data_IF_589695386994
#
_entry.id   IF_589695386994
#
_cell.length_a   1.000
_cell.length_b   1.000
_cell.length_c   1.000
_cell.angle_alpha   90.00
_cell.angle_beta   90.00
_cell.angle_gamma   90.00
#
_symmetry.space_group_name_H-M   'P 1'
#
loop_
_entity.id
_entity.type
_entity.pdbx_description
1 polymer ?
#
# COMPACT_ATOMS: atom_id res chain seq x y z
N UNK A 1 -54.34 17.52 -13.44
CA UNK A 1 -53.69 17.41 -11.93
C UNK A 1 -53.60 15.34 -11.73
N UNK A 2 -52.25 14.82 -11.55
CA UNK A 2 -51.11 15.01 -11.61
C UNK A 2 -50.58 14.01 -11.76
N UNK A 3 -49.41 13.73 -12.90
CA UNK A 3 -48.57 12.52 -12.93
C UNK A 3 -47.67 12.45 -11.88
N UNK A 4 -47.27 11.94 -11.03
CA UNK A 4 -45.73 11.77 -10.33
C UNK A 4 -45.21 10.31 -10.26
N UNK A 5 -44.44 10.20 -11.41
CA UNK A 5 -43.49 9.35 -11.98
C UNK A 5 -42.23 9.69 -10.57
N UNK A 6 -42.14 8.84 -9.47
CA UNK A 6 -41.25 8.98 -8.52
C UNK A 6 -39.84 8.55 -9.61
N UNK A 7 -38.89 9.21 -9.50
CA UNK A 7 -37.68 9.41 -10.36
C UNK A 7 -36.88 8.71 -9.26
N UNK A 8 -36.03 7.49 -9.12
CA UNK A 8 -34.97 7.06 -8.65
C UNK A 8 -33.89 7.85 -8.50
N UNK A 9 -33.24 9.10 -7.94
CA UNK A 9 -31.89 9.22 -7.95
C UNK A 9 -31.02 8.40 -7.44
N UNK A 10 -30.17 7.54 -8.14
CA UNK A 10 -29.15 7.31 -7.85
C UNK A 10 -28.09 7.31 -8.35
N UNK A 11 -27.80 8.46 -7.98
CA UNK A 11 -26.09 9.16 -7.91
C UNK A 11 -25.30 7.44 -8.05
N UNK A 12 -24.31 7.60 -8.85
CA UNK A 12 -23.49 6.89 -8.68
C UNK A 12 -21.90 6.94 -7.77
N UNK A 13 -22.15 6.58 -6.45
CA UNK A 13 -21.01 6.63 -5.51
C UNK A 13 -19.75 6.27 -6.29
N UNK A 14 -18.77 7.74 -6.70
CA UNK A 14 -17.19 7.76 -7.63
C UNK A 14 -17.22 6.70 -6.49
N UNK A 15 -16.72 5.67 -6.40
CA UNK A 15 -15.57 4.80 -5.51
C UNK A 15 -14.18 5.40 -6.24
N UNK A 16 -13.55 6.25 -5.21
CA UNK A 16 -12.12 6.73 -5.55
C UNK A 16 -11.22 5.58 -5.29
N UNK A 17 -10.41 4.89 -6.16
CA UNK A 17 -9.02 3.64 -5.65
C UNK A 17 -8.48 4.50 -4.97
N UNK A 18 -7.71 3.78 -3.71
CA UNK A 18 -7.12 4.08 -2.55
C UNK A 18 -5.39 4.17 -3.76
N UNK A 19 -5.08 5.19 -4.29
CA UNK A 19 -3.77 5.66 -4.36
C UNK A 19 -3.04 6.03 -3.24
N UNK A 20 -1.77 5.87 -3.24
CA UNK A 20 -0.70 7.01 -2.17
C UNK A 20 -0.57 7.80 -3.28
N UNK A 21 -1.25 9.20 -3.46
CA UNK A 21 -0.39 10.13 -4.46
C UNK A 21 0.80 10.50 -3.78
N UNK A 22 1.58 10.25 -5.46
CA UNK A 22 2.55 11.01 -5.08
C UNK A 22 2.88 12.17 -4.62
N UNK A 23 3.95 11.70 -3.51
CA UNK A 23 4.46 12.33 -2.48
C UNK A 23 4.76 13.83 -3.07
N UNK A 24 4.28 14.96 -2.72
CA UNK A 24 4.44 15.78 -3.00
C UNK A 24 5.70 16.96 -1.99
N UNK A 25 7.07 16.95 -2.26
CA UNK A 25 7.82 17.61 -1.15
C UNK A 25 7.57 18.34 -0.24
N UNK A 26 6.62 19.09 -0.75
CA UNK A 26 5.91 19.85 0.54
C UNK A 26 5.26 18.97 1.80
N UNK A 27 4.70 18.22 1.35
CA UNK A 27 3.86 16.92 2.29
C UNK A 27 4.27 16.01 2.74
N UNK A 28 5.92 16.24 2.72
CA UNK A 28 6.50 15.65 3.48
C UNK A 28 7.33 16.09 4.45
N UNK A 29 7.45 17.31 4.08
CA UNK A 29 8.10 18.64 5.10
C UNK A 29 7.41 18.64 6.28
N UNK A 30 6.06 18.70 5.98
CA UNK A 30 4.97 18.29 7.17
C UNK A 30 5.06 17.41 8.01
N UNK A 31 5.31 16.29 7.75
CA UNK A 31 5.47 14.98 8.39
C UNK A 31 6.88 15.19 9.00
N UNK A 32 7.92 15.18 8.69
CA UNK A 32 9.26 16.05 9.71
C UNK A 32 9.11 16.47 10.39
N UNK A 33 8.22 17.99 10.46
CA UNK A 33 8.51 19.01 11.46
C UNK A 33 7.54 18.32 13.17
N UNK A 34 6.76 17.92 12.53
CA UNK A 34 5.98 16.89 14.06
C UNK A 34 6.04 15.71 14.28
N UNK A 35 7.01 15.61 14.04
CA UNK A 35 8.14 14.77 15.10
C UNK A 35 9.49 14.68 14.79
N UNK A 36 10.51 15.41 16.00
CA UNK A 36 12.19 15.15 15.53
C UNK A 36 12.90 14.37 15.70
N UNK A 37 12.50 13.37 13.98
CA UNK A 37 13.62 12.33 13.86
C UNK A 37 14.31 12.84 12.40
N UNK A 38 15.86 12.59 13.03
CA UNK A 38 16.90 13.35 12.22
C UNK A 38 17.03 13.56 10.73
N UNK A 39 16.41 14.22 10.18
CA UNK A 39 17.12 14.30 8.65
C UNK A 39 17.66 13.65 8.05
N UNK A 40 17.99 12.26 7.68
CA UNK A 40 18.85 11.82 7.15
C UNK A 40 18.27 12.43 5.90
N UNK A 41 20.12 12.77 5.60
CA UNK A 41 20.28 13.48 3.82
C UNK A 41 20.66 12.14 3.22
N UNK A 42 19.93 11.17 2.66
CA UNK A 42 19.94 10.33 1.67
C UNK A 42 20.51 11.30 0.50
N UNK A 43 22.03 10.75 -0.23
CA UNK A 43 22.86 11.46 -0.85
C UNK A 43 21.61 11.57 -2.39
N UNK A 44 21.60 12.81 -2.36
CA UNK A 44 20.82 13.05 -3.85
C UNK A 44 21.27 12.33 -4.88
N UNK A 45 20.66 11.07 -5.20
CA UNK A 45 21.14 10.79 -6.60
C UNK A 45 20.45 11.93 -7.04
N UNK A 46 21.48 12.29 -7.79
CA UNK A 46 21.76 13.57 -8.55
C UNK A 46 19.94 13.55 -9.34
N UNK A 47 19.14 14.48 -9.59
CA UNK A 47 18.27 13.99 -10.46
C UNK A 47 18.60 14.98 -11.83
N UNK A 48 19.22 14.09 -12.49
CA UNK A 48 19.78 14.26 -13.84
C UNK A 48 18.80 15.00 -14.85
N UNK A 49 18.75 16.73 -14.71
CA UNK A 49 17.66 17.05 -15.52
C UNK A 49 17.65 16.68 -16.48
N UNK A 50 16.21 16.42 -17.08
CA UNK A 50 16.18 16.52 -18.88
C UNK A 50 15.88 14.82 -19.58
N UNK A 51 15.70 14.13 -18.63
CA UNK A 51 15.31 12.69 -19.38
C UNK A 51 13.80 12.25 -18.76
N UNK A 52 12.94 12.29 -19.35
CA UNK A 52 11.02 11.65 -18.79
C UNK A 52 11.43 10.16 -19.11
N UNK A 53 11.67 9.61 -18.10
CA UNK A 53 11.36 7.73 -18.49
C UNK A 53 10.35 7.34 -18.71
N UNK A 54 10.27 6.51 -19.80
CA UNK A 54 9.12 6.17 -20.43
C UNK A 54 8.95 5.36 -19.17
N UNK A 55 7.49 5.09 -19.24
CA UNK A 55 6.14 4.35 -18.27
C UNK A 55 5.66 3.56 -18.46
N UNK A 56 5.75 1.93 -18.11
CA UNK A 56 4.72 0.80 -18.89
C UNK A 56 4.11 0.65 -17.89
N UNK A 57 2.80 1.00 -18.29
CA UNK A 57 2.01 0.95 -17.36
C UNK A 57 1.19 -0.64 -17.53
N UNK A 58 1.35 -1.60 -18.21
CA UNK A 58 1.98 -3.20 -17.67
C UNK A 58 2.48 -3.25 -16.98
N UNK A 59 3.61 -2.81 -16.43
CA UNK A 59 5.06 -3.52 -15.63
C UNK A 59 4.64 -2.92 -14.33
N UNK A 60 4.28 -3.89 -13.09
CA UNK A 60 4.35 -3.93 -11.40
C UNK A 60 5.67 -4.19 -10.91
N UNK A 61 5.68 -3.72 -9.88
CA UNK A 61 6.84 -4.28 -8.92
C UNK A 61 6.15 -4.69 -7.94
N UNK A 62 6.60 -6.21 -7.32
CA UNK A 62 5.57 -6.60 -5.76
C UNK A 62 7.30 -6.86 -4.95
N UNK A 63 6.89 -6.41 -4.08
CA UNK A 63 7.43 -6.43 -2.70
C UNK A 63 6.43 -6.84 -1.12
N UNK A 64 7.23 -7.45 -0.62
CA UNK A 64 6.37 -8.17 0.86
C UNK A 64 7.21 -7.79 2.04
N UNK A 65 6.51 -7.62 2.94
CA UNK A 65 7.50 -8.34 4.23
C UNK A 65 8.73 -7.37 4.48
N UNK A 66 8.72 -6.01 3.89
CA UNK A 66 9.75 -5.04 4.44
C UNK A 66 10.01 -5.01 5.83
N UNK A 67 9.10 -5.31 6.87
CA UNK A 67 9.49 -5.52 8.33
C UNK A 67 10.70 -4.10 8.69
N UNK A 68 10.29 -3.00 8.21
CA UNK A 68 10.98 -1.64 8.21
C UNK A 68 11.09 -1.68 10.30
N UNK A 69 12.33 -1.57 10.90
CA UNK A 69 12.48 -1.01 12.00
C UNK A 69 12.39 0.61 12.11
N UNK A 70 12.01 1.50 13.03
CA UNK A 70 12.41 2.79 13.53
C UNK A 70 14.02 3.02 13.45
N UNK A 71 14.88 1.92 13.91
CA UNK A 71 16.09 2.38 14.12
C UNK A 71 16.90 1.89 12.75
N UNK A 72 17.32 2.96 12.02
CA UNK A 72 17.71 2.76 10.43
C UNK A 72 19.28 1.67 10.47
N UNK A 73 19.73 1.20 11.65
CA UNK A 73 20.80 0.28 11.89
C UNK A 73 20.53 -0.82 12.33
N UNK A 74 19.13 -1.24 12.76
CA UNK A 74 18.56 -2.41 13.72
C UNK A 74 18.85 -3.54 12.46
N UNK A 75 19.13 -4.84 13.13
CA UNK A 75 19.82 -6.09 12.64
C UNK A 75 18.92 -6.83 13.40
N UNK A 76 17.87 -7.78 12.52
CA UNK A 76 16.78 -8.70 12.99
C UNK A 76 17.48 -10.08 12.09
N UNK A 77 17.80 -10.74 13.04
CA UNK A 77 18.61 -12.07 12.97
C UNK A 77 20.32 -11.92 12.00
N UNK A 78 20.58 -11.24 12.26
CA UNK A 78 22.45 -10.61 11.30
C UNK A 78 21.68 -10.07 9.96
N UNK A 79 20.38 -9.26 9.71
CA UNK A 79 19.61 -9.27 8.24
C UNK A 79 19.34 -7.28 8.63
N UNK A 80 20.29 -6.64 7.90
CA UNK A 80 19.12 -4.90 8.08
C UNK A 80 18.35 -4.90 7.07
N UNK A 81 16.70 -4.97 7.67
CA UNK A 81 16.00 -4.97 6.19
C UNK A 81 16.07 -3.75 5.26
N UNK A 82 16.74 -2.49 6.40
CA UNK A 82 15.96 -1.25 5.65
C UNK A 82 17.21 -0.82 4.60
N UNK A 83 18.74 -1.63 4.68
CA UNK A 83 19.74 -1.85 3.65
C UNK A 83 19.16 -2.67 2.41
N UNK A 84 18.24 -3.63 2.77
CA UNK A 84 17.74 -4.43 1.68
C UNK A 84 16.11 -3.32 0.86
N UNK A 85 15.52 -3.43 1.81
CA UNK A 85 14.73 -2.11 1.31
C UNK A 85 15.42 -1.10 0.12
N UNK A 86 16.37 -0.35 0.76
CA UNK A 86 17.19 0.37 -0.25
C UNK A 86 17.51 0.03 -1.26
N UNK A 87 18.09 -1.00 -1.22
CA UNK A 87 18.55 -1.64 -2.41
C UNK A 87 17.76 -2.20 -3.91
N UNK A 88 16.66 -2.27 -3.41
CA UNK A 88 15.74 -3.33 -4.39
C UNK A 88 14.77 -2.28 -4.20
N UNK A 89 14.45 -0.54 -3.77
CA UNK A 89 14.20 0.76 -4.57
C UNK A 89 15.06 1.21 -5.56
N UNK A 90 16.43 1.23 -5.26
CA UNK A 90 17.63 1.93 -5.96
C UNK A 90 17.42 0.84 -7.44
N UNK A 91 17.36 -0.41 -7.15
CA UNK A 91 17.25 -1.06 -8.27
C UNK A 91 16.10 -1.09 -9.29
N UNK A 92 15.17 -0.80 -8.48
CA UNK A 92 13.31 -0.47 -9.04
C UNK A 92 13.62 0.93 -9.78
N UNK A 93 14.42 1.93 -9.11
CA UNK A 93 14.53 3.42 -9.99
C UNK A 93 15.50 3.47 -10.76
N UNK A 94 16.10 2.13 -10.60
CA UNK A 94 17.44 2.33 -11.78
C UNK A 94 17.09 1.48 -13.50
N UNK A 95 16.08 1.35 -12.92
CA UNK A 95 15.12 0.41 -14.79
C UNK A 95 15.19 1.50 -15.68
N UNK A 96 15.17 1.56 -17.15
CA UNK A 96 15.11 2.07 -18.27
C UNK A 96 13.70 2.57 -18.33
N UNK A 97 12.98 2.04 -18.01
CA UNK A 97 11.64 1.96 -18.02
C UNK A 97 10.61 1.73 -16.51
N UNK A 98 10.49 2.91 -16.35
CA UNK A 98 9.55 2.87 -14.60
C UNK A 98 7.87 1.95 -15.10
N UNK A 99 8.04 0.96 -13.73
CA UNK A 99 6.67 0.66 -13.39
C UNK A 99 5.47 1.39 -13.50
N UNK A 100 4.30 0.66 -14.10
CA UNK A 100 3.01 1.33 -13.66
C UNK A 100 2.62 1.27 -12.39
N UNK A 101 3.29 0.86 -11.67
CA UNK A 101 3.10 0.61 -10.11
C UNK A 101 4.01 0.06 -9.25
N UNK A 102 4.09 0.03 -7.54
CA UNK A 102 4.63 -0.61 -7.06
C UNK A 102 4.20 -1.07 -6.08
N UNK A 103 3.53 -2.42 -5.68
CA UNK A 103 2.67 -3.09 -4.54
C UNK A 103 3.66 -3.86 -3.49
N UNK A 104 3.63 -3.03 -2.25
CA UNK A 104 4.42 -3.58 -0.59
C UNK A 104 3.10 -4.49 -0.46
N UNK A 105 3.46 -5.65 -0.23
CA UNK A 105 2.18 -6.67 0.25
C UNK A 105 2.28 -6.94 1.98
N UNK A 106 1.55 -6.04 2.55
CA UNK A 106 1.85 -6.31 4.18
C UNK A 106 2.91 -7.20 4.77
N UNK A 107 3.38 -6.50 6.01
CA UNK A 107 4.20 -6.60 6.69
C UNK A 107 5.32 -5.60 6.50
N UNK A 108 4.53 -4.19 6.87
CA UNK A 108 4.97 -3.11 6.35
C UNK A 108 6.56 -2.60 7.31
N UNK A 109 5.62 -2.99 8.19
CA UNK A 109 6.87 -2.00 9.41
C UNK A 109 6.98 -3.80 10.87
N UNK A 110 8.17 -3.68 11.38
CA UNK A 110 8.29 -4.69 12.22
C UNK A 110 9.36 -3.22 13.58
N UNK A 111 9.02 -3.99 15.17
CA UNK A 111 9.41 -2.68 15.82
C UNK A 111 9.58 -3.97 17.45
N UNK A 112 9.66 -4.93 17.61
CA UNK A 112 9.29 -5.61 18.18
C UNK A 112 7.72 -5.45 17.92
N UNK A 113 6.99 -6.71 18.37
CA UNK A 113 5.45 -6.84 18.36
C UNK A 113 4.70 -6.23 19.45
N UNK A 114 3.99 -5.03 19.49
CA UNK A 114 3.59 -4.26 18.12
C UNK A 114 5.07 -3.02 17.57
N UNK A 115 4.35 -2.93 16.00
CA UNK A 115 5.23 -1.88 15.57
C UNK A 115 4.88 -0.38 16.03
N UNK A 116 6.09 0.64 15.66
CA UNK A 116 5.90 2.01 15.62
C UNK A 116 5.51 3.18 14.94
N UNK A 117 5.24 4.38 14.94
CA UNK A 117 4.94 5.12 13.88
C UNK A 117 5.99 5.80 13.66
N UNK A 118 7.73 5.40 14.40
CA UNK A 118 8.74 5.89 13.65
C UNK A 118 9.16 4.90 12.55
N UNK A 119 8.64 3.51 13.13
CA UNK A 119 9.03 2.12 11.60
C UNK A 119 7.80 2.63 10.19
N UNK A 120 6.75 3.13 10.38
CA UNK A 120 5.81 3.52 9.44
C UNK A 120 6.65 4.77 8.76
N UNK A 121 7.09 5.87 9.19
CA UNK A 121 7.39 7.24 8.73
C UNK A 121 9.26 6.37 7.98
N UNK A 122 10.03 6.03 8.63
CA UNK A 122 11.12 5.65 7.56
C UNK A 122 10.99 4.45 6.63
N UNK A 123 9.79 3.80 6.56
CA UNK A 123 9.50 2.98 5.29
C UNK A 123 9.13 3.91 4.46
N UNK A 124 8.15 5.30 4.47
CA UNK A 124 8.23 5.87 3.64
C UNK A 124 8.82 6.87 3.27
N UNK A 125 9.65 7.07 4.32
CA UNK A 125 11.27 7.58 3.69
C UNK A 125 11.88 6.58 2.72
N UNK A 126 12.21 5.69 2.51
CA UNK A 126 12.58 4.39 2.02
C UNK A 126 12.37 4.40 0.85
N UNK A 127 10.95 4.64 0.55
CA UNK A 127 10.11 4.75 -0.71
C UNK A 127 9.86 5.65 -1.20
N UNK A 128 10.76 6.92 -0.88
CA UNK A 128 10.17 8.27 -1.65
C UNK A 128 11.04 8.37 -2.77
N UNK A 129 12.50 7.85 -2.76
CA UNK A 129 12.52 7.58 -4.85
C UNK A 129 12.02 6.74 -5.37
N UNK A 130 11.31 6.43 -4.67
CA UNK A 130 10.13 5.56 -6.33
C UNK A 130 9.04 6.90 -6.57
N UNK A 131 8.47 7.30 -5.37
CA UNK A 131 7.11 8.34 -5.55
C UNK A 131 7.93 9.26 -6.11
N UNK A 132 8.73 9.76 -5.75
CA UNK A 132 9.86 10.94 -6.47
C UNK A 132 9.50 10.84 -8.02
N UNK A 133 9.99 9.86 -8.34
CA UNK A 133 10.24 9.01 -10.01
C UNK A 133 8.50 9.19 -10.33
N UNK A 134 7.38 9.46 -9.45
CA UNK A 134 6.14 10.01 -9.95
C UNK A 134 5.25 8.37 -10.02
N UNK A 135 6.23 7.06 -9.34
CA UNK A 135 5.91 5.88 -9.26
C UNK A 135 4.44 5.79 -8.20
N UNK A 136 3.58 5.26 -8.80
CA UNK A 136 2.50 4.68 -7.52
C UNK A 136 2.33 3.88 -6.39
N UNK A 137 2.74 3.76 -5.20
CA UNK A 137 2.97 3.15 -4.21
C UNK A 137 1.58 2.59 -3.63
N UNK A 138 1.24 1.17 -3.77
CA UNK A 138 0.15 0.66 -3.28
C UNK A 138 0.65 -0.16 -2.27
N UNK A 139 -0.16 -0.37 -0.73
CA UNK A 139 0.40 -1.18 0.53
C UNK A 139 -0.90 -1.66 0.78
N UNK A 140 -1.09 -2.95 1.59
CA UNK A 140 -1.91 -4.28 1.99
C UNK A 140 -1.04 -4.08 3.14
N UNK A 141 -2.15 -4.73 4.59
CA UNK A 141 -1.71 -5.20 6.00
C UNK A 141 -1.01 -6.58 6.06
N UNK A 142 -0.57 -6.74 6.70
CA UNK A 142 0.43 -7.80 7.40
C UNK A 142 -0.02 -7.66 8.88
N UNK A 143 0.48 -9.06 8.98
CA UNK A 143 0.24 -9.43 10.75
C UNK A 143 1.04 -8.77 12.12
N UNK A 144 2.06 -8.17 11.27
CA UNK A 144 2.95 -7.25 11.82
C UNK A 144 2.45 -6.14 12.20
N UNK A 145 1.77 -6.14 11.11
CA UNK A 145 1.00 -4.17 10.95
C UNK A 145 0.21 -3.55 11.95
N UNK A 146 -0.34 -2.42 12.01
CA UNK A 146 -1.51 -1.81 12.98
C UNK A 146 -2.04 -0.87 12.05
N UNK A 147 -3.60 -1.21 11.85
CA UNK A 147 -4.39 -0.56 11.15
C UNK A 147 -4.32 1.14 11.10
N UNK A 148 -4.55 1.62 12.90
CA UNK A 148 -5.21 3.19 13.17
C UNK A 148 -3.73 3.57 12.86
N UNK A 149 -2.89 2.46 13.90
CA UNK A 149 -1.53 3.69 13.66
C UNK A 149 -0.54 4.23 12.49
N UNK A 150 -1.01 2.97 11.12
CA UNK A 150 -0.89 3.51 9.49
C UNK A 150 -1.43 4.25 9.40
N UNK A 151 -3.04 4.28 9.53
CA UNK A 151 -3.25 5.21 8.67
C UNK A 151 -3.11 6.43 9.32
N UNK A 152 -2.80 6.88 11.05
CA UNK A 152 -2.49 7.78 11.35
C UNK A 152 -1.25 8.42 11.65
N UNK A 153 -0.14 7.56 11.18
CA UNK A 153 1.21 8.31 10.90
C UNK A 153 1.31 8.55 9.21
N UNK A 154 0.35 7.96 8.40
CA UNK A 154 0.36 8.48 6.88
C UNK A 154 -0.72 8.93 6.47
N UNK A 155 -1.91 9.72 7.39
CA UNK A 155 -3.05 10.50 6.85
C UNK A 155 -2.86 11.18 5.53
N UNK A 156 -1.85 11.67 5.47
CA UNK A 156 -1.50 13.04 4.58
C UNK A 156 -1.22 12.28 3.10
N UNK A 157 -1.08 11.02 2.84
CA UNK A 157 -0.79 10.07 2.12
C UNK A 157 -1.90 9.54 1.83
N UNK A 158 -2.66 8.98 2.83
CA UNK A 158 -3.74 8.31 2.42
C UNK A 158 -4.98 8.85 1.68
N UNK A 159 -5.59 8.17 0.16
CA UNK A 159 -6.63 8.84 -0.33
C UNK A 159 -7.87 8.58 0.98
N UNK A 160 -9.16 9.55 0.99
CA UNK A 160 -10.30 9.63 1.30
C UNK A 160 -10.64 8.56 2.44
N UNK A 161 -11.93 7.70 2.07
CA UNK A 161 -12.43 6.84 3.02
C UNK A 161 -12.25 5.39 2.73
N UNK A 162 -11.50 4.84 3.02
CA UNK A 162 -11.64 3.13 2.36
C UNK A 162 -12.97 2.37 2.07
N UNK A 163 -12.93 1.82 0.72
CA UNK A 163 -14.00 1.13 0.40
C UNK A 163 -14.97 -0.08 1.74
N UNK A 164 -13.95 -0.27 2.65
CA UNK A 164 -14.88 -0.83 3.77
C UNK A 164 -14.03 0.00 4.72
N UNK A 165 -14.85 -0.10 5.75
CA UNK A 165 -14.84 0.62 7.24
C UNK A 165 -14.24 -0.01 7.93
N UNK A 166 -12.73 0.06 8.64
CA UNK A 166 -11.51 -0.15 9.54
C UNK A 166 -11.22 -1.48 8.63
N UNK A 167 -11.13 -1.40 7.34
CA UNK A 167 -10.04 -2.10 6.62
C UNK A 167 -9.20 -1.25 5.26
N UNK A 168 -7.82 -1.85 4.91
CA UNK A 168 -7.29 -1.25 3.96
C UNK A 168 -7.39 -2.12 2.78
N UNK A 169 -8.49 -1.78 1.94
CA UNK A 169 -8.88 -2.39 0.90
C UNK A 169 -8.46 -1.38 -0.20
N UNK A 170 -8.18 -2.00 -1.29
CA UNK A 170 -8.76 -1.15 -2.63
C UNK A 170 -8.71 -1.82 -4.01
N UNK A 171 -8.97 -1.23 -4.97
CA UNK A 171 -9.18 -1.63 -6.23
C UNK A 171 -8.79 -0.85 -6.95
N UNK A 172 -7.15 -1.44 -8.00
CA UNK A 172 -6.61 -0.86 -8.43
C UNK A 172 -6.86 -1.26 -10.04
N UNK A 173 -7.47 -0.33 -10.83
CA UNK A 173 -8.19 -0.33 -12.30
C UNK A 173 -6.93 -0.63 -13.17
N UNK A 174 -6.77 -1.32 -14.46
CA UNK A 174 -5.57 -1.19 -15.20
C UNK A 174 -6.21 -1.34 -16.16
N UNK A 175 -5.33 -1.18 -17.72
CA UNK A 175 -5.98 -1.51 -18.46
C UNK A 175 -6.36 -3.01 -19.20
N UNK A 176 -5.33 -3.86 -18.43
CA UNK A 176 -5.07 -5.58 -19.09
C UNK A 176 -5.85 -6.26 -17.52
N UNK A 177 -5.35 -5.73 -16.69
CA UNK A 177 -6.37 -6.74 -15.83
C UNK A 177 -6.84 -5.78 -13.96
N UNK A 178 -7.09 -5.91 -13.16
CA UNK A 178 -7.91 -4.90 -12.10
C UNK A 178 -7.04 -5.99 -11.07
N UNK A 179 -6.36 -5.08 -10.07
CA UNK A 179 -5.93 -5.55 -8.93
C UNK A 179 -6.98 -5.34 -7.85
N UNK A 180 -7.00 -6.32 -6.92
CA UNK A 180 -7.94 -6.40 -6.02
C UNK A 180 -7.30 -6.64 -4.62
N UNK A 181 -6.91 -5.46 -3.68
CA UNK A 181 -5.86 -5.63 -2.84
C UNK A 181 -6.57 -5.56 -1.29
N UNK A 182 -6.51 -6.96 -0.50
CA UNK A 182 -6.90 -6.76 0.34
C UNK A 182 -6.52 -7.02 1.51
N UNK A 183 -7.22 -7.20 2.67
CA UNK A 183 -6.67 -6.41 4.11
C UNK A 183 -6.94 -7.80 5.03
N UNK A 184 -5.99 -8.93 4.90
CA UNK A 184 -6.21 -9.97 5.52
C UNK A 184 -6.09 -10.08 7.16
N UNK A 185 -5.38 -8.72 7.83
CA UNK A 185 -4.97 -8.76 8.98
C UNK A 185 -6.16 -8.94 9.64
N UNK A 186 -5.78 -10.34 10.61
CA UNK A 186 -7.05 -10.40 11.43
C UNK A 186 -7.28 -9.30 12.62
N UNK A 187 -6.33 -8.82 13.78
CA UNK A 187 -6.62 -8.64 14.90
C UNK A 187 -5.42 -7.32 14.59
N UNK A 188 -5.70 -6.32 15.53
CA UNK A 188 -4.79 -4.96 16.08
C UNK A 188 -3.78 -5.08 17.49
N UNK A 189 -4.68 -6.37 17.87
CA UNK A 189 -4.38 -5.72 19.59
C UNK A 189 -2.83 -7.31 19.54
N UNK A 190 -2.86 -7.66 18.99
CA UNK A 190 -1.88 -9.19 19.23
C UNK A 190 -1.36 -9.36 17.91
N UNK A 191 -0.44 -9.50 17.59
CA UNK A 191 0.65 -10.18 16.18
C UNK A 191 0.10 -11.62 16.62
N UNK A 192 -0.66 -11.89 15.74
CA UNK A 192 -1.24 -13.71 15.32
C UNK A 192 -1.09 -13.70 14.02
N UNK A 193 -0.50 -14.76 13.28
CA UNK A 193 -0.43 -15.19 12.12
C UNK A 193 -1.27 -15.95 11.39
N UNK A 194 -2.31 -16.10 11.64
CA UNK A 194 -4.02 -15.93 11.13
C UNK A 194 -4.34 -14.54 10.33
N UNK A 195 -5.17 -15.28 9.07
CA UNK A 195 -5.50 -14.35 8.10
C UNK A 195 -7.02 -14.09 8.42
N UNK A 196 -7.45 -13.07 8.16
CA UNK A 196 -8.72 -13.26 7.84
C UNK A 196 -9.36 -11.70 6.96
N UNK A 197 -10.54 -12.03 6.37
CA UNK A 197 -11.19 -11.20 5.31
C UNK A 197 -12.40 -10.81 6.58
N UNK A 198 -13.29 -11.37 6.39
CA UNK A 198 -14.23 -11.18 7.20
C UNK A 198 -15.54 -10.62 5.84
N UNK A 199 -16.40 -10.98 6.62
CA UNK A 199 -17.87 -11.51 5.54
C UNK A 199 -18.58 -9.97 4.75
N UNK A 200 -17.50 -8.49 5.99
CA UNK A 200 -17.69 -7.25 5.22
C UNK A 200 -17.13 -6.93 3.98
N UNK A 201 -15.89 -7.49 3.98
CA UNK A 201 -14.78 -7.20 2.93
C UNK A 201 -14.82 -8.69 1.84
N UNK A 202 -15.21 -9.46 1.94
CA UNK A 202 -15.83 -10.65 1.21
C UNK A 202 -17.02 -10.12 0.44
N UNK A 203 -18.04 -9.14 1.15
CA UNK A 203 -19.57 -8.98 0.62
C UNK A 203 -19.17 -8.08 -0.72
N UNK A 204 -17.81 -6.82 -0.07
CA UNK A 204 -17.43 -5.61 -1.01
C UNK A 204 -16.37 -6.63 -2.25
N UNK A 205 -15.20 -7.77 -1.98
CA UNK A 205 -15.13 -8.51 -2.76
C UNK A 205 -16.08 -8.90 -3.69
N UNK A 206 -16.68 -9.39 -3.72
CA UNK A 206 -17.65 -10.43 -4.21
C UNK A 206 -18.87 -9.21 -5.39
N UNK A 207 -19.14 -8.18 -4.77
CA UNK A 207 -19.81 -6.79 -5.93
C UNK A 207 -18.54 -6.26 -6.70
N UNK A 208 -17.22 -5.91 -6.30
CA UNK A 208 -16.23 -5.59 -6.88
C UNK A 208 -15.60 -6.46 -7.97
N UNK A 209 -15.86 -7.95 -7.85
CA UNK A 209 -15.59 -8.65 -9.04
C UNK A 209 -16.63 -8.69 -10.21
N UNK A 210 -17.78 -8.84 -9.89
CA UNK A 210 -19.28 -9.02 -10.56
C UNK A 210 -19.39 -7.48 -11.36
N UNK A 211 -18.99 -6.23 -10.90
CA UNK A 211 -18.91 -4.73 -11.39
C UNK A 211 -17.65 -4.94 -12.39
N UNK A 212 -16.88 -5.92 -12.69
CA UNK A 212 -15.76 -5.80 -12.96
C UNK A 212 -15.51 -6.79 -14.43
N UNK A 213 -16.54 -7.82 -14.49
CA UNK A 213 -16.04 -8.93 -14.97
C UNK A 213 -15.44 -8.82 -16.70
N UNK A 214 -15.29 -7.79 -16.89
CA UNK A 214 -15.12 -7.78 -18.42
C UNK A 214 -13.30 -7.71 -18.41
N UNK A 215 -12.52 -7.38 -17.30
CA UNK A 215 -10.84 -7.72 -17.10
C UNK A 215 -10.52 -8.75 -16.30
N UNK A 216 -9.51 -9.71 -16.18
CA UNK A 216 -8.84 -10.40 -15.40
C UNK A 216 -8.82 -9.95 -14.27
N UNK A 217 -9.25 -10.72 -12.92
CA UNK A 217 -8.80 -10.02 -11.52
C UNK A 217 -7.54 -10.89 -11.11
N UNK A 218 -6.54 -9.53 -10.58
CA UNK A 218 -5.47 -9.90 -9.40
C UNK A 218 -5.64 -9.51 -8.24
N UNK A 219 -6.17 -11.16 -7.14
CA UNK A 219 -6.20 -10.93 -5.75
C UNK A 219 -5.06 -11.09 -5.27
N UNK A 220 -4.74 -9.97 -4.43
CA UNK A 220 -3.59 -9.73 -3.67
C UNK A 220 -4.01 -10.05 -2.13
N UNK A 221 -3.55 -10.69 -1.12
CA UNK A 221 -3.90 -10.54 0.18
C UNK A 221 -2.44 -10.89 1.14
N UNK A 222 -1.76 -10.34 1.79
CA UNK A 222 -0.60 -11.00 2.60
C UNK A 222 -0.50 -12.48 3.07
N UNK A 223 -2.22 -13.04 3.97
CA UNK A 223 -2.04 -14.11 4.32
C UNK A 223 -2.60 -15.27 3.45
N UNK A 224 -1.94 -16.34 2.62
CA UNK A 224 -2.29 -17.48 1.69
C UNK A 224 -3.34 -17.95 2.14
N UNK A 225 -4.42 -17.88 0.40
CA UNK A 225 -5.67 -18.51 1.12
C UNK A 225 -5.10 -20.24 1.03
N UNK A 226 -5.51 -20.68 2.85
CA UNK A 226 -5.28 -21.71 2.79
C UNK A 226 -6.36 -22.96 1.85
N UNK A 227 -5.96 -23.90 0.96
CA UNK A 227 -6.33 -24.82 0.00
C UNK A 227 -7.81 -25.15 1.12
N UNK A 228 -8.57 -26.08 0.73
CA UNK A 228 -9.11 -26.90 1.76
C UNK A 228 -8.55 -28.07 1.71
N UNK A 229 -8.28 -28.15 2.99
CA UNK A 229 -7.58 -29.94 3.49
C UNK A 229 -8.22 -30.81 2.63
N UNK A 230 -7.51 -31.61 1.95
CA UNK A 230 -8.23 -32.32 0.73
C UNK A 230 -8.46 -33.38 2.11
N UNK A 231 -10.01 -33.78 2.27
CA UNK A 231 -10.79 -34.81 3.35
C UNK A 231 -10.11 -36.16 2.40
N UNK A 232 -9.06 -36.62 4.18
CA UNK A 232 -8.09 -38.32 3.68
C UNK A 232 -9.44 -38.78 4.11
#
# INVERSE_FOLDING_TARGET
MCTDTAASDTQPHKLMPIHIIPIKRRRFLDLSAKGAVATIVVPSVLAIPGKEMPIDPHRFAFLSDTHIMANPTAVARGINMADHLRQVVAEIAAQTTKPGGVVVNGDLATDGSPPTAGAYRYLAQLLLPLSNLGIPIHMTMGNCDRRSLFADTLTAMLPGTPPVAGRMVNLLKTERANFFLLDSLYNTQRTVTEGDLGMKQIGWLTRALDNHVEKPAIVICHHNVNQPEAKS
#
